data_IF_834807104629
#
_entry.id   IF_834807104629
#
_cell.length_a   1.000
_cell.length_b   1.000
_cell.length_c   1.000
_cell.angle_alpha   90.00
_cell.angle_beta   90.00
_cell.angle_gamma   90.00
#
_symmetry.space_group_name_H-M   'P 1'
#
loop_
_entity.id
_entity.type
_entity.pdbx_description
1 polymer ?
#
# COMPACT_ATOMS: atom_id res chain seq x y z
N UNK A 1 -9.02 25.40 15.45
CA UNK A 1 -9.91 25.15 16.45
C UNK A 1 -10.91 23.88 15.85
N UNK A 2 -11.24 22.84 16.94
CA UNK A 2 -11.53 21.47 16.01
C UNK A 2 -13.51 21.95 15.82
N UNK A 3 -13.60 22.04 14.79
CA UNK A 3 -15.07 22.32 14.16
C UNK A 3 -15.66 21.48 14.55
N UNK A 4 -15.22 20.21 14.82
CA UNK A 4 -16.30 18.60 14.88
C UNK A 4 -17.04 19.00 16.82
N UNK A 5 -16.25 19.95 17.35
CA UNK A 5 -17.18 20.06 18.76
C UNK A 5 -18.21 20.91 18.98
N UNK A 6 -18.44 21.99 17.45
CA UNK A 6 -18.96 22.63 17.12
C UNK A 6 -20.33 22.03 16.87
N UNK A 7 -20.00 21.24 15.88
CA UNK A 7 -21.19 20.57 15.15
C UNK A 7 -21.87 19.84 15.97
N UNK A 8 -23.45 20.29 15.83
CA UNK A 8 -24.88 19.60 16.69
C UNK A 8 -24.78 17.64 15.95
N UNK A 9 -24.00 17.18 16.58
CA UNK A 9 -23.91 15.24 16.51
C UNK A 9 -25.69 14.79 15.94
N UNK A 10 -26.02 14.89 17.18
CA UNK A 10 -27.64 14.42 17.19
C UNK A 10 -28.60 15.31 16.20
N UNK A 11 -28.56 15.76 15.61
CA UNK A 11 -29.16 16.65 14.76
C UNK A 11 -28.98 16.40 13.39
N UNK A 12 -27.22 16.10 13.16
CA UNK A 12 -26.89 15.54 12.31
C UNK A 12 -27.33 14.28 11.81
N UNK A 13 -27.17 13.41 12.65
CA UNK A 13 -27.26 11.87 12.60
C UNK A 13 -28.74 11.40 12.59
N UNK A 14 -29.83 12.17 13.66
CA UNK A 14 -30.90 12.26 13.39
C UNK A 14 -31.83 12.85 11.54
N UNK A 15 -31.07 13.54 11.58
CA UNK A 15 -31.81 14.51 10.36
C UNK A 15 -31.15 13.46 9.04
N UNK A 16 -29.99 12.79 8.90
CA UNK A 16 -29.46 12.03 8.01
C UNK A 16 -30.67 10.27 8.07
N UNK A 17 -30.56 9.73 8.80
CA UNK A 17 -31.81 8.89 9.34
C UNK A 17 -33.07 8.92 8.96
N UNK A 18 -33.14 10.50 8.56
CA UNK A 18 -34.33 10.68 8.77
C UNK A 18 -34.59 10.97 6.43
N UNK A 19 -33.61 10.93 5.94
CA UNK A 19 -33.44 10.97 4.77
C UNK A 19 -32.71 12.14 3.93
N UNK A 20 -32.53 13.17 5.16
CA UNK A 20 -32.36 14.62 4.79
C UNK A 20 -30.78 14.45 3.78
N UNK A 21 -30.67 14.94 2.86
CA UNK A 21 -29.10 15.20 1.86
C UNK A 21 -28.30 15.26 2.95
N UNK A 22 -26.98 15.07 2.65
CA UNK A 22 -25.96 15.88 2.73
C UNK A 22 -25.57 17.63 3.56
N UNK A 23 -25.94 17.44 1.68
CA UNK A 23 -26.04 19.18 1.60
C UNK A 23 -27.08 19.89 2.49
N UNK A 24 -28.01 19.74 3.00
CA UNK A 24 -28.96 20.68 3.21
C UNK A 24 -28.61 20.51 4.63
N UNK A 25 -27.97 19.51 5.07
CA UNK A 25 -27.69 18.90 6.99
C UNK A 25 -26.31 19.90 6.87
N UNK A 26 -25.45 20.32 5.47
CA UNK A 26 -24.29 21.08 5.46
C UNK A 26 -24.90 22.81 5.31
N UNK A 27 -25.98 22.86 5.17
CA UNK A 27 -26.69 24.39 4.73
C UNK A 27 -27.10 24.69 6.52
N UNK A 28 -27.66 23.91 6.85
CA UNK A 28 -28.27 24.35 8.07
C UNK A 28 -27.31 24.11 9.07
N UNK A 29 -26.18 23.79 9.17
CA UNK A 29 -25.30 23.57 10.15
C UNK A 29 -24.27 24.92 10.02
N UNK A 30 -24.42 25.06 8.91
CA UNK A 30 -23.19 26.40 8.28
C UNK A 30 -24.48 27.90 9.01
N UNK A 31 -25.61 27.91 8.40
CA UNK A 31 -26.28 28.89 9.12
C UNK A 31 -26.52 28.68 10.62
N UNK A 32 -26.89 27.86 11.56
CA UNK A 32 -26.63 27.72 12.80
C UNK A 32 -25.09 28.22 13.39
N UNK A 33 -23.89 27.89 12.41
CA UNK A 33 -22.79 28.33 13.26
C UNK A 33 -22.62 29.65 12.59
N UNK A 34 -23.05 30.33 11.69
CA UNK A 34 -22.48 31.50 11.37
C UNK A 34 -23.43 32.76 12.09
N UNK A 35 -24.62 32.37 13.10
CA UNK A 35 -25.47 32.84 14.56
C UNK A 35 -24.49 33.12 15.28
N UNK A 36 -23.52 32.19 15.42
CA UNK A 36 -23.24 31.57 16.99
C UNK A 36 -21.63 32.50 16.72
N UNK A 37 -20.98 32.45 15.59
CA UNK A 37 -19.81 33.29 14.84
C UNK A 37 -19.48 33.12 13.51
N UNK A 38 -19.82 34.29 12.88
CA UNK A 38 -19.59 34.56 11.49
C UNK A 38 -18.72 34.43 11.01
N UNK A 39 -17.31 34.42 11.11
CA UNK A 39 -16.40 33.61 10.76
C UNK A 39 -15.83 32.08 11.13
N UNK A 40 -16.80 31.48 11.34
CA UNK A 40 -16.72 29.62 11.29
C UNK A 40 -17.07 29.95 9.87
N UNK A 41 -16.39 28.73 9.52
CA UNK A 41 -16.61 28.63 8.08
C UNK A 41 -15.72 26.71 7.93
N UNK A 42 -16.79 26.18 7.61
CA UNK A 42 -16.49 24.20 7.04
C UNK A 42 -17.11 24.12 6.24
N UNK A 43 -16.51 22.73 5.43
CA UNK A 43 -16.90 22.21 4.07
C UNK A 43 -18.07 21.48 4.24
N UNK A 44 -18.82 21.08 2.76
CA UNK A 44 -19.54 20.11 3.12
C UNK A 44 -18.96 18.90 3.21
N UNK A 45 -17.61 18.64 2.96
CA UNK A 45 -16.74 17.30 2.87
C UNK A 45 -16.79 17.16 4.62
N UNK A 46 -16.33 17.96 5.26
CA UNK A 46 -16.26 17.94 6.84
C UNK A 46 -17.74 17.01 7.12
N UNK A 47 -18.46 17.73 6.87
CA UNK A 47 -20.01 16.86 6.68
C UNK A 47 -20.21 15.46 6.91
N UNK A 48 -19.67 15.09 5.47
CA UNK A 48 -19.71 13.89 5.02
C UNK A 48 -18.56 13.01 5.43
N UNK A 49 -17.44 13.56 6.07
CA UNK A 49 -16.36 12.76 6.80
C UNK A 49 -16.91 12.44 8.12
N UNK A 50 -17.63 13.54 8.77
CA UNK A 50 -18.01 13.33 10.30
C UNK A 50 -19.02 12.13 10.17
N UNK A 51 -20.37 12.12 9.52
CA UNK A 51 -21.58 10.96 9.35
C UNK A 51 -20.71 9.46 9.12
N UNK A 52 -19.22 9.79 7.92
CA UNK A 52 -18.52 8.41 8.04
C UNK A 52 -18.12 7.76 9.40
N UNK A 53 -17.90 8.55 9.86
CA UNK A 53 -16.85 8.36 11.37
C UNK A 53 -18.21 7.68 12.54
N UNK A 54 -18.98 8.79 12.24
CA UNK A 54 -20.46 8.64 13.69
C UNK A 54 -21.49 7.51 12.83
N UNK A 55 -21.58 7.23 11.83
CA UNK A 55 -21.97 5.55 11.76
C UNK A 55 -21.06 4.27 11.66
N UNK A 56 -20.25 4.30 11.97
CA UNK A 56 -19.36 3.13 12.57
C UNK A 56 -19.13 3.51 14.04
N UNK A 57 -19.79 4.38 14.61
CA UNK A 57 -19.83 3.87 16.45
C UNK A 57 -21.32 3.85 16.48
N UNK A 58 -22.44 3.04 15.50
CA UNK A 58 -23.39 2.57 16.07
C UNK A 58 -23.42 1.59 16.61
N UNK A 59 -23.56 1.32 17.72
CA UNK A 59 -24.07 -0.25 18.39
C UNK A 59 -24.34 -1.34 17.36
N UNK A 60 -22.88 -2.20 17.58
CA UNK A 60 -22.83 -3.80 17.34
C UNK A 60 -21.81 -3.43 16.35
N UNK A 61 -21.42 -2.44 16.05
CA UNK A 61 -20.41 -2.76 14.75
C UNK A 61 -18.75 -2.99 15.43
N UNK A 62 -18.16 -3.95 14.85
CA UNK A 62 -16.39 -4.52 15.37
C UNK A 62 -16.05 -3.37 15.43
N UNK A 63 -14.89 -3.77 16.30
CA UNK A 63 -13.99 -2.77 16.99
C UNK A 63 -13.72 -1.48 15.38
N UNK A 64 -13.15 0.00 15.62
CA UNK A 64 -12.94 0.52 14.72
C UNK A 64 -11.70 -0.02 14.16
N UNK A 65 -11.66 -0.21 12.84
CA UNK A 65 -10.62 -0.05 12.11
C UNK A 65 -9.30 0.77 12.50
N UNK A 66 -7.88 0.81 12.25
CA UNK A 66 -7.16 2.06 13.59
C UNK A 66 -7.40 2.81 12.67
N UNK A 67 -8.41 4.45 13.42
CA UNK A 67 -8.67 5.28 12.99
C UNK A 67 -7.17 6.24 12.43
N UNK A 68 -7.08 6.12 11.24
CA UNK A 68 -6.22 6.10 10.17
C UNK A 68 -6.52 8.15 10.40
N UNK A 69 -5.46 8.35 11.32
CA UNK A 69 -5.30 10.11 11.31
C UNK A 69 -5.10 10.80 9.96
N UNK A 70 -5.69 10.88 8.88
CA UNK A 70 -4.98 11.80 8.06
C UNK A 70 -5.28 13.50 8.74
N UNK A 71 -4.19 13.04 9.16
CA UNK A 71 -3.76 14.70 9.61
C UNK A 71 -2.64 15.27 9.05
N UNK A 72 -2.99 15.34 7.72
CA UNK A 72 -2.28 16.74 7.13
C UNK A 72 -2.72 17.40 6.59
N UNK A 73 -3.20 18.89 7.55
CA UNK A 73 -3.69 20.04 6.62
C UNK A 73 -2.98 20.31 5.47
N UNK A 74 -3.93 20.05 4.32
CA UNK A 74 -3.70 20.54 2.75
C UNK A 74 -3.03 21.90 2.92
N UNK A 75 -1.88 22.29 2.62
CA UNK A 75 -1.44 23.92 2.15
C UNK A 75 -2.81 24.02 1.16
N UNK A 76 -3.95 25.20 1.60
CA UNK A 76 -4.36 25.93 0.49
C UNK A 76 -3.43 26.99 -0.52
N UNK A 77 -3.68 26.68 -1.39
CA UNK A 77 -2.69 27.45 -2.49
C UNK A 77 -1.24 27.42 -2.44
N UNK A 78 -0.87 26.41 -3.34
CA UNK A 78 0.98 26.64 -3.95
C UNK A 78 1.67 26.50 -3.27
N UNK A 79 1.45 25.73 -2.22
CA UNK A 79 2.46 25.46 -1.39
C UNK A 79 2.75 23.78 -1.48
N UNK A 80 4.49 23.45 -1.86
CA UNK A 80 4.29 22.07 -2.09
C UNK A 80 3.70 21.13 -1.15
N UNK A 81 3.23 20.08 -1.18
CA UNK A 81 2.69 18.88 -0.04
C UNK A 81 3.97 18.51 0.07
N UNK A 82 4.46 18.60 1.58
CA UNK A 82 5.83 17.89 1.90
C UNK A 82 4.72 16.34 2.18
N UNK A 83 5.34 15.75 1.60
CA UNK A 83 4.70 14.11 2.31
C UNK A 83 6.09 13.59 3.18
N UNK A 84 5.90 14.33 4.28
CA UNK A 84 6.93 13.70 5.83
C UNK A 84 6.50 13.21 6.50
N UNK A 85 5.35 12.50 6.18
CA UNK A 85 4.81 11.39 6.85
C UNK A 85 5.07 9.95 6.65
N UNK A 86 5.09 8.49 7.22
CA UNK A 86 4.90 7.29 6.85
C UNK A 86 3.22 6.65 7.58
N UNK A 87 3.25 5.94 6.77
CA UNK A 87 2.02 5.08 7.58
C UNK A 87 2.68 3.79 8.44
N UNK A 88 1.86 4.08 9.14
CA UNK A 88 2.01 3.12 10.49
C UNK A 88 1.33 1.81 10.68
N UNK A 89 1.86 0.93 10.56
CA UNK A 89 1.26 -0.90 11.02
C UNK A 89 1.45 -1.17 11.93
N UNK A 90 0.28 -2.42 12.48
CA UNK A 90 0.91 -2.83 13.64
C UNK A 90 0.16 -4.47 13.51
N UNK A 91 0.57 -5.40 14.14
CA UNK A 91 0.43 -6.92 14.01
C UNK A 91 1.13 -7.73 12.78
N UNK A 92 0.55 -8.63 12.81
CA UNK A 92 0.98 -10.08 11.70
C UNK A 92 0.89 -9.57 10.44
N UNK A 93 1.71 -9.29 9.24
CA UNK A 93 1.89 -9.23 7.87
C UNK A 93 2.27 -10.35 7.04
N UNK A 94 1.78 -10.59 5.89
CA UNK A 94 2.14 -10.85 4.80
C UNK A 94 2.49 -10.08 4.07
N UNK A 95 3.74 -9.80 3.52
CA UNK A 95 4.48 -8.67 2.69
C UNK A 95 5.24 -9.05 1.19
N UNK A 96 4.24 -9.05 0.28
CA UNK A 96 4.73 -9.22 -0.98
C UNK A 96 5.29 -7.89 -1.68
N UNK A 97 5.64 -7.84 -2.64
CA UNK A 97 6.10 -6.72 -3.70
C UNK A 97 6.62 -7.27 -5.13
N UNK A 98 6.42 -6.35 -6.65
CA UNK A 98 7.27 -6.73 -7.41
C UNK A 98 5.65 -7.31 -8.37
N UNK A 99 5.00 -7.50 -8.40
CA UNK A 99 3.70 -8.32 -8.69
C UNK A 99 3.76 -8.14 -10.36
N UNK A 100 4.04 -7.11 -10.62
CA UNK A 100 4.05 -6.52 -12.41
C UNK A 100 3.01 -7.63 -13.00
N UNK A 101 1.77 -7.53 -12.61
CA UNK A 101 0.49 -7.61 -13.39
C UNK A 101 0.70 -6.97 -14.58
N UNK A 102 0.41 -7.70 -16.04
CA UNK A 102 0.05 -8.92 -16.32
C UNK A 102 0.81 -10.50 -16.06
N UNK A 103 2.26 -10.55 -15.24
CA UNK A 103 2.74 -11.31 -15.90
C UNK A 103 3.71 -11.81 -14.14
N UNK A 104 2.33 -11.58 -13.34
CA UNK A 104 2.35 -12.32 -12.01
C UNK A 104 2.13 -13.93 -12.14
N UNK A 105 3.18 -14.82 -10.86
CA UNK A 105 3.06 -15.71 -10.75
C UNK A 105 2.16 -16.08 -9.84
N UNK A 106 0.95 -16.79 -10.70
CA UNK A 106 -0.17 -17.35 -9.72
C UNK A 106 -0.43 -17.96 -8.83
N UNK A 107 0.44 -18.87 -9.08
CA UNK A 107 0.94 -20.38 -7.95
C UNK A 107 1.70 -19.73 -6.89
N UNK A 108 2.50 -18.86 -7.35
CA UNK A 108 3.35 -18.60 -6.06
C UNK A 108 2.65 -17.85 -5.28
N UNK A 109 1.82 -16.84 -5.96
CA UNK A 109 0.97 -15.61 -5.13
C UNK A 109 -0.27 -16.34 -4.47
N UNK A 110 -0.65 -17.22 -4.34
CA UNK A 110 -1.67 -18.18 -4.26
C UNK A 110 -1.10 -18.85 -2.86
N UNK A 111 0.02 -19.62 -3.12
CA UNK A 111 1.03 -20.05 -1.96
C UNK A 111 1.41 -19.28 -1.06
N UNK A 112 1.81 -18.12 -1.31
CA UNK A 112 2.21 -17.21 -0.35
C UNK A 112 1.04 -17.31 0.39
N UNK A 113 -0.10 -16.79 0.26
CA UNK A 113 -1.40 -16.51 1.12
C UNK A 113 -1.51 -17.90 1.86
N UNK A 114 -1.55 -18.86 1.32
CA UNK A 114 -1.84 -20.54 1.74
C UNK A 114 -0.86 -20.40 3.21
N UNK A 115 0.20 -19.93 2.60
CA UNK A 115 1.56 -20.06 3.68
C UNK A 115 1.04 -18.51 4.96
N UNK A 116 0.62 -17.75 4.88
CA UNK A 116 0.56 -16.92 5.46
C UNK A 116 -1.08 -17.27 6.34
N UNK A 117 -1.75 -18.28 5.57
CA UNK A 117 -3.14 -18.31 6.27
C UNK A 117 -2.42 -19.26 7.41
N UNK A 118 -2.06 -20.45 6.79
CA UNK A 118 -1.27 -21.57 8.05
C UNK A 118 -0.54 -20.87 9.71
N UNK A 119 -0.08 -19.53 9.04
CA UNK A 119 0.80 -18.88 10.23
C UNK A 119 -0.66 -17.91 11.10
N UNK A 120 -1.63 -17.67 10.75
CA UNK A 120 -3.03 -16.84 11.16
C UNK A 120 -2.87 -15.45 10.97
N UNK A 121 -1.68 -15.13 10.18
CA UNK A 121 -1.37 -13.93 9.41
C UNK A 121 -3.04 -13.64 8.65
N UNK A 122 -3.50 -12.69 9.27
CA UNK A 122 -4.64 -11.74 9.14
C UNK A 122 -4.33 -10.72 7.89
N UNK A 123 -3.49 -10.00 7.93
CA UNK A 123 -2.81 -8.66 6.97
C UNK A 123 -1.97 -8.62 6.09
N UNK A 124 -2.60 -8.37 4.85
CA UNK A 124 -1.26 -8.30 4.25
C UNK A 124 -1.16 -6.70 2.98
N UNK A 125 0.43 -7.00 2.89
CA UNK A 125 0.75 -5.76 1.78
C UNK A 125 1.39 -6.03 1.24
N UNK A 126 0.72 -5.44 -0.13
CA UNK A 126 1.81 -5.14 -1.43
C UNK A 126 2.31 -4.33 -1.52
N UNK A 127 3.97 -3.92 -1.82
CA UNK A 127 4.99 -2.91 -1.43
C UNK A 127 5.83 -2.86 -2.71
N UNK A 128 4.83 -2.66 -3.66
CA UNK A 128 4.83 -1.43 -4.95
C UNK A 128 5.17 -2.51 -5.91
N UNK A 129 5.22 -1.72 -7.39
CA UNK A 129 5.26 -2.31 -8.54
C UNK A 129 4.24 -3.62 -8.68
N UNK A 130 3.61 -3.29 -8.58
CA UNK A 130 2.22 -3.68 -8.68
C UNK A 130 1.54 -4.13 -10.44
N UNK A 131 1.92 -2.91 -11.14
CA UNK A 131 1.66 -3.27 -12.63
C UNK A 131 3.27 -3.09 -13.18
N UNK A 132 3.22 -3.89 -14.26
CA UNK A 132 4.44 -4.00 -15.38
C UNK A 132 4.48 -2.31 -15.36
N UNK A 133 3.57 -1.69 -16.19
CA UNK A 133 3.13 0.23 -16.49
C UNK A 133 3.97 0.47 -17.66
N UNK A 134 4.58 -0.96 -19.00
CA UNK A 134 5.00 -0.73 -19.68
C UNK A 134 4.68 0.51 -20.72
N UNK A 135 2.77 0.71 -21.13
CA UNK A 135 2.24 1.99 -21.61
C UNK A 135 3.02 3.20 -21.21
N UNK A 136 3.59 3.37 -19.69
CA UNK A 136 3.53 4.71 -19.23
C UNK A 136 4.84 4.90 -19.50
N UNK A 137 6.07 3.94 -19.43
CA UNK A 137 7.18 3.64 -19.55
C UNK A 137 7.86 4.76 -20.44
N UNK A 138 8.71 5.17 -19.98
CA UNK A 138 9.45 6.15 -20.77
C UNK A 138 11.08 5.47 -21.44
N UNK A 139 11.05 3.94 -21.16
CA UNK A 139 11.77 3.17 -22.07
C UNK A 139 11.28 2.91 -23.46
N UNK A 140 12.45 2.61 -24.24
CA UNK A 140 12.33 1.81 -25.29
C UNK A 140 11.43 0.86 -25.38
N UNK A 141 10.28 0.70 -25.87
CA UNK A 141 9.35 -0.60 -26.07
C UNK A 141 9.97 -1.36 -27.24
N UNK A 142 10.65 -2.40 -27.62
CA UNK A 142 10.71 -3.20 -28.60
C UNK A 142 9.25 -3.94 -29.36
N UNK A 143 8.18 -4.24 -28.46
CA UNK A 143 7.05 -5.11 -28.81
C UNK A 143 6.14 -4.73 -27.77
N UNK A 144 4.93 -4.16 -27.71
CA UNK A 144 4.02 -3.96 -27.13
C UNK A 144 3.37 -5.64 -27.23
N UNK A 145 3.43 -6.09 -25.40
CA UNK A 145 2.93 -7.24 -25.38
C UNK A 145 1.62 -7.50 -24.80
N UNK A 146 1.09 -7.03 -24.27
CA UNK A 146 -0.08 -6.67 -23.82
C UNK A 146 -0.49 -5.48 -23.50
N UNK A 147 -1.86 -4.86 -23.28
CA UNK A 147 -2.60 -4.22 -23.45
C UNK A 147 -2.83 -3.68 -22.24
N UNK A 148 -3.37 -2.18 -21.89
CA UNK A 148 -3.51 -1.44 -20.50
C UNK A 148 -4.36 -2.37 -20.24
N UNK A 149 -5.67 -2.50 -20.47
CA UNK A 149 -7.30 -3.20 -20.04
C UNK A 149 -6.92 -4.38 -19.76
N UNK A 150 -5.93 -5.47 -20.18
CA UNK A 150 -5.95 -6.29 -19.67
C UNK A 150 -5.25 -6.14 -17.87
N UNK A 151 -3.97 -5.40 -18.07
CA UNK A 151 -3.42 -5.22 -16.91
C UNK A 151 -4.22 -4.24 -15.82
N UNK A 152 -5.30 -3.72 -16.47
CA UNK A 152 -6.24 -2.76 -15.19
C UNK A 152 -7.29 -4.57 -15.00
N UNK A 153 -7.10 -5.05 -15.56
CA UNK A 153 -8.78 -6.52 -15.63
C UNK A 153 -7.32 -7.03 -14.52
N UNK A 154 -6.34 -7.19 -14.98
CA UNK A 154 -5.50 -8.02 -13.67
C UNK A 154 -5.35 -8.17 -12.19
N UNK A 155 -5.45 -6.56 -12.25
CA UNK A 155 -4.78 -5.81 -11.13
C UNK A 155 -6.46 -5.74 -10.57
N UNK A 156 -7.65 -5.30 -10.99
CA UNK A 156 -9.01 -5.48 -10.22
C UNK A 156 -8.74 -7.25 -9.66
N UNK A 157 -8.99 -8.00 -10.57
CA UNK A 157 -9.31 -9.55 -9.88
C UNK A 157 -8.35 -9.92 -8.91
N UNK A 158 -6.99 -9.74 -8.56
CA UNK A 158 -6.67 -9.56 -7.57
C UNK A 158 -6.82 -8.72 -6.66
N UNK A 159 -6.93 -7.57 -6.83
CA UNK A 159 -7.65 -6.70 -5.47
C UNK A 159 -8.78 -7.55 -4.89
N UNK A 160 -9.51 -7.93 -5.79
CA UNK A 160 -11.38 -8.03 -5.33
C UNK A 160 -10.02 -9.35 -4.14
N UNK A 161 -9.52 -10.45 -4.92
CA UNK A 161 -8.75 -11.78 -4.53
C UNK A 161 -8.37 -11.50 -3.54
N UNK A 162 -7.62 -10.57 -3.24
CA UNK A 162 -6.71 -10.50 -1.91
C UNK A 162 -7.58 -9.48 -0.80
N UNK A 163 -8.57 -9.28 -1.14
CA UNK A 163 -9.39 -8.67 0.08
C UNK A 163 -10.25 -9.78 0.50
N UNK A 164 -10.80 -10.72 -0.56
CA UNK A 164 -11.48 -11.83 0.14
C UNK A 164 -10.70 -12.69 1.08
N UNK A 165 -9.24 -12.77 1.16
CA UNK A 165 -8.33 -13.63 1.73
C UNK A 165 -8.09 -12.51 3.12
N UNK A 166 -7.97 -11.77 3.16
CA UNK A 166 -7.41 -11.05 4.78
C UNK A 166 -8.08 -9.95 4.96
N UNK A 167 -8.26 -9.68 6.69
CA UNK A 167 -8.91 -8.42 7.21
C UNK A 167 -8.61 -7.26 6.64
N UNK A 168 -7.05 -6.96 6.35
CA UNK A 168 -7.03 -5.63 5.69
C UNK A 168 -5.84 -6.09 4.57
N UNK A 169 -5.91 -5.31 3.71
CA UNK A 169 -4.82 -5.26 2.18
C UNK A 169 -4.14 -3.78 2.02
N UNK A 170 -3.35 -3.75 2.16
CA UNK A 170 -2.80 -2.32 2.12
C UNK A 170 -1.50 -2.39 0.55
N UNK A 171 -1.79 -1.00 0.38
CA UNK A 171 -0.91 -1.27 -1.06
C UNK A 171 -0.04 0.21 -1.15
N UNK A 172 1.17 0.37 -1.42
CA UNK A 172 2.06 1.62 -1.87
C UNK A 172 2.93 1.34 -3.05
N UNK A 173 3.07 2.46 -3.61
CA UNK A 173 3.51 2.93 -4.74
C UNK A 173 4.65 1.93 -4.98
N UNK A 174 5.50 1.36 -6.07
CA UNK A 174 6.77 1.35 -6.67
C UNK A 174 7.05 2.16 -7.90
N UNK A 175 8.28 2.25 -8.50
CA UNK A 175 8.73 2.96 -9.74
C UNK A 175 7.91 2.77 -10.63
N UNK A 176 7.11 1.71 -11.15
CA UNK A 176 6.91 1.22 -12.20
C UNK A 176 4.98 1.61 -11.90
N UNK A 177 4.54 1.97 -10.67
CA UNK A 177 2.93 2.64 -10.48
C UNK A 177 3.41 3.87 -10.64
N UNK A 178 4.17 4.79 -10.19
CA UNK A 178 4.55 5.63 -10.80
C UNK A 178 4.51 6.43 -12.00
N UNK A 179 5.09 5.45 -12.87
CA UNK A 179 5.09 6.07 -14.36
C UNK A 179 3.62 6.24 -14.26
N UNK A 180 2.58 5.44 -14.26
CA UNK A 180 1.00 6.49 -14.73
C UNK A 180 0.71 8.14 -14.19
N UNK A 181 1.15 7.71 -13.29
CA UNK A 181 1.29 9.13 -12.19
C UNK A 181 1.98 10.00 -12.77
N UNK A 182 3.27 9.87 -13.56
CA UNK A 182 3.84 11.01 -14.04
C UNK A 182 3.57 11.10 -15.40
N UNK A 183 3.03 10.28 -15.96
CA UNK A 183 2.77 10.45 -17.48
C UNK A 183 1.01 11.83 -17.27
N UNK A 184 0.58 11.16 -16.23
CA UNK A 184 -0.26 12.43 -16.36
C UNK A 184 -0.33 13.76 -15.60
N UNK A 185 1.08 14.24 -15.78
CA UNK A 185 1.74 15.40 -15.78
C UNK A 185 1.61 16.13 -14.19
N UNK A 186 1.39 14.78 -13.15
CA UNK A 186 1.23 15.34 -11.73
C UNK A 186 -0.24 15.48 -11.53
N UNK A 187 -1.34 15.36 -12.55
CA UNK A 187 -2.94 15.75 -12.26
C UNK A 187 -3.09 14.47 -11.60
N UNK A 188 -3.09 13.18 -11.54
CA UNK A 188 -2.86 11.95 -11.21
C UNK A 188 -2.09 12.12 -9.49
N UNK A 189 -2.65 10.94 -8.64
CA UNK A 189 -2.02 10.45 -7.64
C UNK A 189 -2.30 8.66 -7.36
N UNK A 190 -1.57 8.39 -6.97
CA UNK A 190 -1.05 6.88 -6.76
C UNK A 190 -2.55 6.32 -6.51
N UNK A 191 -3.18 6.92 -5.54
CA UNK A 191 -4.41 6.32 -5.01
C UNK A 191 -5.96 6.71 -6.25
N UNK A 192 -5.57 7.74 -6.91
CA UNK A 192 -6.67 8.35 -7.74
C UNK A 192 -6.13 7.02 -9.46
N UNK A 193 -5.20 6.81 -9.72
CA UNK A 193 -4.71 6.20 -10.52
C UNK A 193 -5.35 4.28 -10.07
N UNK A 194 -5.13 3.94 -8.82
CA UNK A 194 -5.56 2.82 -8.68
C UNK A 194 -7.00 2.40 -8.46
N UNK A 195 -7.67 3.45 -8.24
CA UNK A 195 -8.80 3.55 -7.72
C UNK A 195 -9.84 3.86 -8.80
N UNK A 196 -8.83 4.55 -10.50
CA UNK A 196 -9.26 4.28 -12.11
C UNK A 196 -9.58 3.17 -12.49
N UNK A 197 -8.33 2.08 -12.10
CA UNK A 197 -8.57 0.96 -12.04
C UNK A 197 -9.41 -0.21 -11.63
N UNK A 198 -9.79 0.21 -10.37
CA UNK A 198 -10.73 -0.59 -9.50
C UNK A 198 -12.30 0.25 -9.92
N UNK A 199 -12.11 1.34 -10.68
CA UNK A 199 -13.82 1.52 -11.05
C UNK A 199 -14.76 0.88 -11.26
N UNK A 200 -14.88 -0.64 -12.05
CA UNK A 200 -15.51 -1.57 -12.29
C UNK A 200 -16.17 -2.73 -10.85
N UNK A 201 -15.09 -2.47 -10.18
CA UNK A 201 -15.34 -3.56 -8.86
C UNK A 201 -16.04 -2.96 -8.23
N UNK A 202 -17.23 -4.10 -7.52
CA UNK A 202 -17.86 -3.98 -6.30
C UNK A 202 -17.03 -2.88 -5.04
N UNK A 203 -17.66 -2.43 -4.67
CA UNK A 203 -17.08 -1.34 -3.57
C UNK A 203 -16.28 -2.01 -1.94
N UNK A 204 -17.73 -3.13 -2.07
CA UNK A 204 -17.78 -4.18 -0.81
C UNK A 204 -16.87 -5.24 -1.01
N UNK A 205 -16.50 -5.64 -2.09
CA UNK A 205 -15.65 -6.98 -2.48
C UNK A 205 -13.89 -6.29 -2.28
N UNK A 206 -13.83 -4.90 -2.31
CA UNK A 206 -12.47 -3.87 -2.01
C UNK A 206 -12.72 -3.02 -0.30
N UNK A 207 -13.56 -3.32 0.38
CA UNK A 207 -13.93 -2.31 1.54
C UNK A 207 -12.56 -2.46 2.21
N UNK A 208 -11.65 -3.44 2.83
CA UNK A 208 -10.67 -3.57 3.18
C UNK A 208 -9.50 -3.19 2.57
N UNK A 209 -9.29 -2.76 1.11
CA UNK A 209 -8.37 -2.32 0.18
C UNK A 209 -7.80 -0.90 0.85
N UNK A 210 -6.60 -0.91 1.32
CA UNK A 210 -6.43 0.52 1.81
C UNK A 210 -5.05 0.92 0.50
N UNK A 211 -5.19 2.31 0.35
CA UNK A 211 -3.70 2.33 -0.44
C UNK A 211 -2.98 3.97 0.03
N UNK A 212 -1.50 3.32 0.46
CA UNK A 212 -0.84 5.07 0.52
C UNK A 212 -0.55 5.46 -0.60
N UNK A 213 -0.07 6.85 -0.36
CA UNK A 213 0.79 7.40 -1.25
C UNK A 213 2.36 7.19 -1.24
N UNK A 214 2.46 6.93 0.00
CA UNK A 214 3.97 6.60 0.82
C UNK A 214 4.79 5.49 -0.42
N UNK A 215 6.15 5.57 -0.44
CA UNK A 215 6.74 4.39 -0.89
C UNK A 215 7.17 3.66 -0.02
N UNK A 216 6.96 3.81 1.07
CA UNK A 216 7.32 3.07 2.32
C UNK A 216 6.40 3.10 3.55
N UNK A 217 6.47 1.72 4.40
CA UNK A 217 5.61 2.30 5.54
C UNK A 217 6.29 1.58 6.81
N UNK A 218 6.16 2.14 8.16
CA UNK A 218 6.75 1.32 9.67
C UNK A 218 5.32 0.18 9.82
N UNK A 219 6.12 -0.68 9.80
CA UNK A 219 5.36 -2.10 10.80
C UNK A 219 5.75 -1.97 11.98
N UNK A 220 5.02 -2.42 13.27
CA UNK A 220 5.64 -2.82 14.26
C UNK A 220 5.10 -3.91 14.36
N UNK A 221 5.38 -5.44 14.67
CA UNK A 221 5.16 -6.53 15.11
C UNK A 221 5.86 -7.23 16.42
N UNK A 222 4.84 -7.90 17.25
CA UNK A 222 5.97 -7.39 18.55
C UNK A 222 6.06 -6.38 19.28
N UNK A 223 7.51 -6.85 19.90
CA UNK A 223 8.81 -5.48 20.41
C UNK A 223 9.38 -5.10 19.21
N UNK A 224 9.53 -5.37 17.95
CA UNK A 224 10.34 -4.80 16.69
C UNK A 224 9.16 -4.21 15.82
N UNK A 225 10.18 -2.76 15.34
CA UNK A 225 10.10 -2.05 13.78
C UNK A 225 10.49 -2.59 12.66
N UNK A 226 9.73 -2.55 11.56
CA UNK A 226 10.22 -2.63 10.08
C UNK A 226 9.86 -1.83 9.48
N UNK A 227 10.66 -1.32 8.22
CA UNK A 227 10.67 -0.58 7.40
C UNK A 227 10.95 -1.31 6.36
N UNK A 228 9.23 -0.47 5.35
CA UNK A 228 8.87 -1.44 4.61
C UNK A 228 8.96 -0.54 3.34
N UNK A 229 9.88 -0.94 2.34
CA UNK A 229 9.91 0.27 1.13
C UNK A 229 10.25 -0.30 0.06
N UNK A 230 9.61 0.74 -0.93
CA UNK A 230 10.15 0.16 -1.92
C UNK A 230 11.06 1.49 -2.79
N UNK A 231 11.91 0.55 -2.91
CA UNK A 231 13.28 1.60 -3.07
C UNK A 231 13.70 2.05 -4.72
N UNK A 232 14.28 2.82 -5.01
CA UNK A 232 14.55 3.31 -6.46
C UNK A 232 16.02 2.75 -6.55
N UNK A 233 16.74 2.15 -5.40
CA UNK A 233 18.27 2.35 -5.55
C UNK A 233 18.58 0.51 -6.27
N UNK A 234 19.20 0.29 -7.25
CA UNK A 234 18.76 -1.08 -7.22
C UNK A 234 20.77 -1.44 -7.28
N UNK A 235 21.03 -3.26 -6.93
CA UNK A 235 21.74 -3.26 -6.74
C UNK A 235 22.31 -4.73 -7.13
N UNK A 236 23.19 -5.56 -7.75
CA UNK A 236 23.30 -6.37 -8.92
C UNK A 236 23.68 -8.01 -7.38
N UNK A 237 23.89 -7.23 -6.64
CA UNK A 237 24.41 -8.58 -5.33
C UNK A 237 22.76 -8.68 -4.19
N UNK A 238 22.52 -9.96 -4.00
CA UNK A 238 21.32 -9.82 -2.98
C UNK A 238 22.04 -9.61 -1.69
N UNK A 239 20.59 -8.74 -0.83
CA UNK A 239 20.66 -8.18 0.37
C UNK A 239 21.61 -7.07 0.18
N UNK A 240 21.97 -6.82 -0.61
CA UNK A 240 23.05 -5.17 -0.49
C UNK A 240 21.93 -4.05 -0.59
N UNK A 241 20.56 -4.21 -1.07
CA UNK A 241 20.12 -3.12 -1.01
C UNK A 241 19.40 -2.87 0.12
N UNK A 242 19.16 -4.18 0.84
CA UNK A 242 18.43 -3.98 2.15
C UNK A 242 19.56 -3.24 3.01
N UNK A 243 21.20 -3.89 3.49
CA UNK A 243 21.85 -3.17 3.85
C UNK A 243 22.23 -1.76 3.78
N UNK A 244 21.56 -1.44 2.52
CA UNK A 244 21.95 0.42 2.42
C UNK A 244 20.85 0.92 3.19
N UNK A 245 19.24 0.01 3.23
CA UNK A 245 18.02 0.76 3.61
C UNK A 245 18.56 0.54 5.18
N UNK A 246 18.99 -0.25 5.86
CA UNK A 246 19.35 -0.18 7.37
C UNK A 246 20.31 0.60 7.48
N UNK A 247 21.04 1.00 7.26
CA UNK A 247 22.12 2.19 7.97
C UNK A 247 21.46 3.37 7.01
N UNK A 248 20.49 3.41 6.71
CA UNK A 248 19.66 4.76 6.25
C UNK A 248 18.59 4.71 7.52
N UNK A 249 17.95 3.91 7.72
CA UNK A 249 16.72 3.69 8.46
C UNK A 249 16.84 3.46 9.82
N UNK A 250 18.14 2.70 10.34
CA UNK A 250 18.32 2.33 11.50
C UNK A 250 17.24 1.28 12.27
N UNK A 251 16.75 0.66 11.25
CA UNK A 251 15.54 -0.40 11.88
C UNK A 251 15.64 -1.64 10.83
N UNK A 252 14.87 -2.81 11.13
CA UNK A 252 14.72 -3.60 10.47
C UNK A 252 14.32 -2.91 9.28
N UNK A 253 14.46 -3.77 7.86
CA UNK A 253 13.79 -2.92 6.89
C UNK A 253 13.36 -4.68 5.89
N UNK A 254 12.54 -4.14 4.97
CA UNK A 254 11.79 -5.34 3.89
C UNK A 254 12.10 -4.66 2.47
N UNK A 255 12.59 -4.84 1.64
CA UNK A 255 12.72 -4.41 0.49
C UNK A 255 12.35 -5.27 -0.68
N UNK A 256 11.22 -4.81 -1.56
CA UNK A 256 11.02 -5.04 -2.94
C UNK A 256 12.15 -4.31 -4.06
N UNK A 257 11.90 -4.40 -4.84
CA UNK A 257 12.68 -3.70 -6.14
C UNK A 257 13.44 -4.25 -7.07
N UNK A 258 14.63 -4.98 -6.64
CA UNK A 258 15.85 -5.50 -6.75
C UNK A 258 15.50 -6.70 -7.71
N UNK A 259 14.73 -7.74 -7.24
CA UNK A 259 14.28 -9.05 -7.99
C UNK A 259 15.09 -9.76 -7.80
N UNK A 260 15.86 -9.40 -6.29
CA UNK A 260 17.02 -11.15 -6.07
C UNK A 260 16.28 -11.11 -4.95
N UNK A 261 16.40 -12.13 -4.06
CA UNK A 261 15.69 -12.94 -2.59
C UNK A 261 17.34 -12.33 -2.11
N UNK A 262 17.53 -12.03 -0.50
CA UNK A 262 18.59 -12.39 0.73
C UNK A 262 18.45 -11.95 1.63
N UNK A 263 19.26 -12.41 2.64
CA UNK A 263 19.21 -11.41 3.88
C UNK A 263 20.52 -11.00 4.28
N UNK A 264 20.01 -10.05 4.92
CA UNK A 264 21.40 -8.78 5.02
C UNK A 264 21.22 -8.78 6.99
N UNK A 265 22.40 -8.92 7.33
CA UNK A 265 22.24 -8.44 9.57
C UNK A 265 23.44 -7.21 9.57
N UNK A 266 23.36 -5.80 9.73
CA UNK A 266 24.08 -5.04 10.17
C UNK A 266 25.55 -5.42 10.89
N UNK A 267 26.39 -4.58 10.76
CA UNK A 267 27.50 -4.95 11.42
C UNK A 267 27.51 -5.47 13.40
N UNK A 268 26.55 -4.76 13.29
CA UNK A 268 26.47 -5.35 15.31
C UNK A 268 25.61 -5.64 15.51
N UNK A 269 24.56 -6.77 14.50
CA UNK A 269 23.98 -7.89 14.25
C UNK A 269 22.02 -7.24 14.73
N UNK A 270 22.16 -5.99 15.14
CA UNK A 270 21.00 -5.85 15.97
C UNK A 270 19.90 -5.26 14.38
N UNK A 271 19.98 -5.32 13.57
CA UNK A 271 18.83 -5.03 12.68
C UNK A 271 19.46 -6.01 11.24
N UNK A 272 18.37 -6.43 10.61
CA UNK A 272 17.95 -7.56 9.67
C UNK A 272 17.07 -6.22 8.38
N UNK A 273 17.81 -7.03 7.31
CA UNK A 273 17.16 -7.19 6.17
C UNK A 273 17.21 -7.90 5.04
N UNK A 274 16.00 -7.76 4.52
CA UNK A 274 15.32 -8.90 3.85
C UNK A 274 15.14 -7.97 2.27
N UNK A 275 15.95 -8.27 1.27
CA UNK A 275 15.33 -8.18 -0.26
C UNK A 275 14.61 -9.82 -0.30
N UNK A 276 13.04 -9.25 -1.08
CA UNK A 276 12.30 -9.95 -0.98
C UNK A 276 12.00 -11.02 -2.35
N UNK A 277 12.85 -10.63 -3.19
CA UNK A 277 12.47 -10.82 -4.73
C UNK A 277 11.00 -10.26 -5.17
N UNK A 278 10.75 -11.13 -6.52
CA UNK A 278 9.44 -10.54 -7.12
C UNK A 278 8.15 -11.63 -7.05
N UNK A 279 7.11 -11.31 -7.31
CA UNK A 279 5.61 -12.39 -7.45
C UNK A 279 5.51 -12.73 -9.18
N UNK A 280 6.50 -12.43 -10.01
CA UNK A 280 6.17 -12.35 -11.28
C UNK A 280 6.93 -13.61 -11.81
N UNK A 281 6.47 -13.76 -13.00
CA UNK A 281 7.02 -14.68 -14.00
C UNK A 281 8.20 -14.15 -14.88
N UNK A 282 9.49 -14.24 -14.35
CA UNK A 282 11.12 -13.60 -14.93
C UNK A 282 10.93 -14.03 -16.23
N UNK A 283 10.37 -15.22 -16.78
CA UNK A 283 10.95 -15.04 -18.44
C UNK A 283 9.53 -14.25 -19.11
N UNK A 284 8.89 -13.88 -18.84
CA UNK A 284 7.73 -12.79 -19.61
C UNK A 284 8.36 -11.36 -19.80
N UNK A 285 9.65 -11.17 -18.82
CA UNK A 285 10.38 -10.29 -19.20
C UNK A 285 11.07 -9.85 -20.42
N UNK A 286 10.63 -9.06 -20.87
CA UNK A 286 11.62 -9.00 -22.43
C UNK A 286 13.16 -8.41 -21.71
N UNK A 287 13.27 -7.64 -21.19
CA UNK A 287 14.63 -7.45 -20.88
C UNK A 287 15.53 -8.62 -19.98
N UNK A 288 14.82 -9.44 -19.47
CA UNK A 288 15.34 -10.16 -18.60
C UNK A 288 16.13 -11.29 -19.64
N UNK A 289 15.79 -11.65 -20.72
CA UNK A 289 15.88 -11.98 -21.68
C UNK A 289 16.65 -11.93 -22.91
N UNK A 290 16.80 -10.43 -22.93
CA UNK A 290 17.59 -10.14 -23.90
C UNK A 290 19.05 -9.76 -23.28
N UNK A 291 19.37 -9.44 -21.58
CA UNK A 291 20.24 -9.24 -20.89
C UNK A 291 21.11 -10.15 -20.31
N UNK A 292 21.10 -11.09 -20.88
CA UNK A 292 21.42 -12.03 -20.04
C UNK A 292 22.74 -12.65 -20.62
N UNK A 293 23.92 -11.67 -19.79
CA UNK A 293 25.63 -11.74 -19.65
C UNK A 293 25.70 -13.45 -19.38
N UNK A 294 26.00 -13.89 -20.17
CA UNK A 294 26.64 -15.70 -19.25
C UNK A 294 27.33 -15.17 -17.66
N UNK A 295 26.98 -15.95 -16.72
CA UNK A 295 27.37 -15.48 -15.32
C UNK A 295 26.57 -14.37 -13.81
N UNK A 296 25.36 -13.74 -15.62
CA UNK A 296 24.54 -13.14 -14.17
C UNK A 296 23.49 -13.97 -13.80
N UNK A 297 23.06 -13.36 -12.33
CA UNK A 297 22.03 -14.37 -11.58
C UNK A 297 20.66 -13.62 -12.14
N UNK A 298 19.78 -15.23 -12.50
CA UNK A 298 18.90 -14.59 -12.42
C UNK A 298 18.12 -13.82 -11.33
N UNK A 299 17.13 -13.39 -11.60
CA UNK A 299 15.57 -12.66 -10.62
C UNK A 299 15.17 -13.58 -9.99
N UNK A 300 15.41 -13.74 -8.67
CA UNK A 300 14.25 -14.38 -7.82
C UNK A 300 13.23 -13.93 -7.65
N UNK A 301 12.44 -15.29 -7.01
CA UNK A 301 11.25 -14.98 -6.81
C UNK A 301 10.56 -15.31 -5.37
N UNK A 302 9.94 -14.02 -4.71
CA UNK A 302 9.92 -15.19 -2.95
C UNK A 302 9.11 -14.04 -2.34
N UNK A 303 8.59 -13.87 -0.86
CA UNK A 303 7.87 -13.00 -0.14
C UNK A 303 8.30 -13.18 1.25
N UNK A 304 8.29 -12.32 2.01
CA UNK A 304 8.10 -12.56 3.26
C UNK A 304 6.75 -12.60 4.62
N UNK A 305 6.93 -13.18 5.75
CA UNK A 305 6.00 -12.68 7.01
C UNK A 305 7.10 -12.14 7.66
N UNK A 306 6.28 -10.97 8.73
CA UNK A 306 6.53 -10.59 9.63
C UNK A 306 5.59 -11.13 10.71
N UNK A 307 5.84 -12.05 12.00
CA UNK A 307 5.21 -12.60 12.53
C UNK A 307 6.19 -12.66 14.53
N UNK A 308 5.16 -12.17 15.18
CA UNK A 308 5.62 -11.47 16.38
C UNK A 308 7.49 -10.93 16.55
N UNK A 309 7.68 -10.25 15.30
CA UNK A 309 8.84 -9.40 15.27
C UNK A 309 9.53 -9.88 14.65
N UNK A 310 9.29 -11.18 14.02
CA UNK A 310 10.13 -12.46 13.27
C UNK A 310 9.94 -12.21 11.88
N UNK A 311 11.19 -11.68 11.30
CA UNK A 311 11.00 -11.65 9.76
C UNK A 311 11.14 -12.86 9.31
N UNK A 312 10.65 -13.75 8.05
CA UNK A 312 10.65 -14.44 7.49
C UNK A 312 10.86 -14.34 5.76
N UNK A 313 11.99 -14.51 4.96
CA UNK A 313 11.77 -14.70 3.43
C UNK A 313 11.51 -16.10 3.18
N UNK A 314 10.88 -16.64 2.69
CA UNK A 314 10.44 -17.25 1.46
C UNK A 314 10.40 -17.26 0.08
N UNK A 315 11.81 -18.20 -0.50
CA UNK A 315 11.68 -18.50 -1.91
C UNK A 315 11.07 -19.38 -2.63
N UNK A 316 10.78 -19.86 -3.83
CA UNK A 316 9.67 -20.79 -4.24
C UNK A 316 10.65 -21.93 -4.02
N UNK A 317 12.43 -21.71 -4.87
CA UNK A 317 12.97 -23.44 -4.52
C UNK A 317 14.16 -23.10 -3.69
N UNK A 318 14.08 -22.20 -2.57
CA UNK A 318 15.03 -22.49 -1.84
C UNK A 318 14.76 -22.79 -0.34
N UNK A 319 15.41 -23.21 0.56
CA UNK A 319 14.84 -23.15 1.81
C UNK A 319 14.36 -21.75 2.95
N UNK A 320 13.38 -22.06 3.96
CA UNK A 320 13.20 -21.02 4.44
C UNK A 320 14.17 -20.54 5.17
N UNK A 321 14.37 -18.94 5.46
CA UNK A 321 15.53 -18.38 6.11
C UNK A 321 14.72 -17.24 6.82
N UNK A 322 14.54 -18.16 8.39
CA UNK A 322 13.75 -17.21 9.45
C UNK A 322 15.31 -16.31 9.85
N UNK A 323 14.78 -14.64 10.22
CA UNK A 323 15.81 -13.82 10.89
C UNK A 323 14.86 -13.45 11.83
N UNK A 324 15.90 -13.38 13.11
CA UNK A 324 15.36 -12.43 14.24
C UNK A 324 16.42 -11.69 14.89
N UNK A 325 16.04 -9.78 14.45
CA UNK A 325 16.86 -9.30 15.20
C UNK A 325 17.80 -10.18 16.83
N UNK A 326 18.63 -9.40 17.08
CA UNK A 326 19.23 -9.93 18.38
C UNK A 326 18.77 -8.92 19.43
#
# INVERSE_FOLDING_TARGET
MQIRHLLDRDYILQAKRNGVSTQQIYRREQERLARINPEIKFTHGAIVSLLRTWDLNAEGAPDPLPTYVYGVDRPRHGAIALYTGQERLEGNWLVIGDTHFPFEDTDLLKRAVSDAKALGIRNMLVAGDIVQGDNASHWPKDVAVYSQDLEMERVAEWAVWFCSQFDLVMWFPGNHDRWHVRHADGLATFRGEVWSWLRHVDQRDIENLMLSEYDRVTLTSGDEDWTIAHQRKYAKMPGSVAQKMINSFRTNVIVPHQHYSGVYTDENGFNVGIDIGGMFIAEAFHYANMNTVPGQRKMSRGWATVVDGVGTLYTPDEKRLAVRPI
#
